data_IF_526445515440
#
_entry.id   IF_526445515440
#
_cell.length_a   1.000
_cell.length_b   1.000
_cell.length_c   1.000
_cell.angle_alpha   90.00
_cell.angle_beta   90.00
_cell.angle_gamma   90.00
#
_symmetry.space_group_name_H-M   'P 1'
#
loop_
_entity.id
_entity.type
_entity.pdbx_description
1 polymer ?
#
# COMPACT_ATOMS: atom_id res chain seq x y z
N UNK A 1 -27.14 -1.29 8.42
CA UNK A 1 -26.64 -2.13 6.78
C UNK A 1 -25.60 -1.65 6.52
N UNK A 2 -25.14 -1.04 6.67
CA UNK A 2 -23.68 0.04 6.09
C UNK A 2 -22.72 -0.62 6.71
N UNK A 3 -22.42 -1.35 7.74
CA UNK A 3 -21.40 -2.01 8.60
C UNK A 3 -21.42 -3.31 8.01
N UNK A 4 -22.08 -3.71 7.81
CA UNK A 4 -22.56 -5.46 6.94
C UNK A 4 -21.58 -5.36 5.76
N UNK A 5 -22.39 -4.59 4.79
CA UNK A 5 -21.65 -4.34 3.41
C UNK A 5 -19.95 -4.17 3.32
N UNK A 6 -19.40 -3.19 4.60
CA UNK A 6 -18.03 -2.86 4.95
C UNK A 6 -17.15 -4.07 5.24
N UNK A 7 -18.10 -4.91 5.91
CA UNK A 7 -17.42 -6.72 6.60
C UNK A 7 -17.70 -7.41 5.69
N UNK A 8 -18.88 -7.76 4.33
CA UNK A 8 -18.76 -8.21 3.64
C UNK A 8 -17.42 -7.92 2.35
N UNK A 9 -17.26 -7.14 1.99
CA UNK A 9 -16.10 -6.56 1.43
C UNK A 9 -15.03 -6.96 2.03
N UNK A 10 -14.48 -6.20 3.19
CA UNK A 10 -12.94 -6.59 3.75
C UNK A 10 -12.88 -8.66 3.51
N UNK A 11 -13.86 -9.19 3.77
CA UNK A 11 -13.86 -10.48 4.12
C UNK A 11 -13.57 -11.23 2.57
N UNK A 12 -14.11 -10.54 1.47
CA UNK A 12 -13.96 -11.15 0.43
C UNK A 12 -12.77 -10.47 -0.29
N UNK A 13 -11.98 -9.81 0.35
CA UNK A 13 -10.70 -8.98 -0.02
C UNK A 13 -9.60 -9.99 0.70
N UNK A 14 -10.06 -10.54 1.90
CA UNK A 14 -9.23 -11.67 2.76
C UNK A 14 -9.39 -12.79 2.07
N UNK A 15 -10.47 -13.26 1.57
CA UNK A 15 -10.45 -14.59 1.30
C UNK A 15 -9.43 -14.44 0.06
N UNK A 16 -9.68 -13.30 -1.00
CA UNK A 16 -9.09 -13.54 -2.11
C UNK A 16 -7.78 -13.47 -1.77
N UNK A 17 -7.37 -13.01 -0.93
CA UNK A 17 -5.56 -12.20 -0.37
C UNK A 17 -4.90 -13.43 -0.22
N UNK A 18 -5.80 -14.43 0.52
CA UNK A 18 -5.77 -15.58 1.47
C UNK A 18 -5.48 -16.89 0.34
N UNK A 19 -6.35 -16.84 -1.25
CA UNK A 19 -6.40 -17.51 -1.96
C UNK A 19 -4.91 -17.76 -2.82
N UNK A 20 -4.74 -16.04 -3.27
CA UNK A 20 -3.56 -15.94 -4.00
C UNK A 20 -2.11 -16.43 -3.48
N UNK A 21 -2.25 -16.12 -1.99
CA UNK A 21 -0.82 -16.66 -1.20
C UNK A 21 -0.65 -17.86 -1.19
N UNK A 22 -2.26 -18.67 -1.10
CA UNK A 22 -1.82 -20.09 -1.16
C UNK A 22 -1.59 -20.52 -2.74
N UNK A 23 -1.89 -19.69 -3.32
CA UNK A 23 -1.41 -19.89 -5.12
C UNK A 23 -0.06 -19.77 -5.36
N UNK A 24 0.53 -18.95 -5.03
CA UNK A 24 1.91 -18.98 -4.82
C UNK A 24 2.55 -19.83 -4.15
N UNK A 25 2.57 -20.25 -2.73
CA UNK A 25 2.64 -21.36 -2.21
C UNK A 25 2.66 -22.77 -2.84
N UNK A 26 2.10 -22.69 -3.32
CA UNK A 26 2.34 -24.02 -4.26
C UNK A 26 2.60 -24.07 -6.22
N UNK A 27 3.31 -22.87 -6.54
CA UNK A 27 4.23 -22.70 -7.72
C UNK A 27 3.14 -22.45 -8.36
N UNK A 28 1.79 -22.61 -8.55
CA UNK A 28 0.93 -22.16 -9.76
C UNK A 28 0.92 -21.13 -10.20
N UNK A 29 1.94 -20.33 -10.50
CA UNK A 29 2.03 -18.77 -10.52
C UNK A 29 2.44 -18.33 -12.00
N UNK A 30 0.91 -17.87 -12.27
CA UNK A 30 0.64 -17.16 -14.00
C UNK A 30 1.18 -15.72 -14.14
N UNK A 31 1.71 -15.59 -14.72
CA UNK A 31 2.23 -13.48 -14.74
C UNK A 31 1.07 -13.21 -14.50
N UNK A 32 -0.38 -13.11 -14.81
CA UNK A 32 -1.74 -12.55 -14.66
C UNK A 32 -1.62 -12.75 -12.99
N UNK A 33 -1.27 -13.78 -11.98
CA UNK A 33 -1.85 -13.72 -10.94
C UNK A 33 -0.91 -12.31 -10.06
N UNK A 34 0.18 -11.79 -10.31
CA UNK A 34 0.44 -10.51 -10.33
C UNK A 34 -0.14 -9.61 -10.06
N UNK A 35 -1.24 -9.42 -11.55
CA UNK A 35 -1.84 -8.32 -12.14
C UNK A 35 -3.08 -8.45 -11.52
N UNK A 36 -3.30 -9.33 -11.09
CA UNK A 36 -4.90 -9.68 -9.87
C UNK A 36 -4.65 -9.44 -8.53
N UNK A 37 -3.44 -9.37 -8.09
CA UNK A 37 -3.24 -9.31 -6.81
C UNK A 37 -2.71 -7.70 -6.60
N UNK A 38 -2.53 -6.76 -7.55
CA UNK A 38 -1.85 -5.62 -7.69
C UNK A 38 -3.34 -5.03 -7.64
N UNK A 39 -3.98 -5.45 -8.78
CA UNK A 39 -5.65 -5.00 -9.38
C UNK A 39 -6.83 -4.86 -7.68
N UNK A 40 -6.43 -6.10 -6.94
CA UNK A 40 -6.98 -6.21 -5.53
C UNK A 40 -6.68 -5.13 -4.96
N UNK A 41 -5.56 -5.25 -4.71
CA UNK A 41 -4.95 -4.32 -3.84
C UNK A 41 -5.09 -3.22 -3.49
N UNK A 42 -5.02 -2.53 -5.20
CA UNK A 42 -5.62 -1.11 -5.69
C UNK A 42 -7.37 -1.14 -5.15
N UNK A 43 -8.19 -2.06 -5.18
CA UNK A 43 -9.48 -1.45 -5.08
C UNK A 43 -9.70 -1.73 -3.52
N UNK A 44 -8.96 -2.41 -2.51
CA UNK A 44 -8.97 -2.22 -1.25
C UNK A 44 -8.62 -0.52 -0.86
N UNK A 45 -7.36 -0.08 -1.39
CA UNK A 45 -6.80 1.19 -1.01
C UNK A 45 -8.07 1.84 -1.46
N UNK A 46 -8.48 1.79 -2.73
CA UNK A 46 -9.69 2.62 -3.26
C UNK A 46 -10.79 2.95 -2.46
N UNK A 47 -11.46 1.46 -1.92
CA UNK A 47 -12.47 1.44 -0.75
C UNK A 47 -11.95 2.14 0.65
N UNK A 48 -10.72 1.62 1.15
CA UNK A 48 -9.77 2.34 2.70
C UNK A 48 -9.34 3.88 2.65
N UNK A 49 -9.05 4.35 1.56
CA UNK A 49 -8.49 5.30 1.18
C UNK A 49 -9.27 6.40 1.05
N UNK A 50 -10.55 6.64 0.02
CA UNK A 50 -11.31 7.05 -0.78
C UNK A 50 -13.08 7.16 -0.25
N UNK A 51 -12.77 6.23 0.87
CA UNK A 51 -14.08 6.05 1.86
C UNK A 51 -15.39 6.81 1.14
N UNK A 52 -16.03 6.29 0.31
CA UNK A 52 -17.40 6.97 -0.78
C UNK A 52 -18.40 7.03 0.12
N UNK A 53 -18.30 6.86 1.04
CA UNK A 53 -19.53 7.12 1.81
C UNK A 53 -19.19 7.94 3.10
N UNK A 54 -17.89 8.73 2.94
CA UNK A 54 -17.39 9.25 4.88
C UNK A 54 -17.19 10.74 4.05
N UNK A 55 -17.87 11.38 3.62
CA UNK A 55 -17.46 12.69 2.74
C UNK A 55 -17.16 13.83 3.80
N UNK A 56 -16.44 14.05 4.74
CA UNK A 56 -16.14 15.01 5.82
C UNK A 56 -15.32 16.31 4.60
N UNK A 57 -16.55 17.21 4.99
CA UNK A 57 -15.96 18.75 3.94
C UNK A 57 -14.51 18.82 4.67
N UNK A 58 -13.51 18.85 4.65
CA UNK A 58 -12.57 19.64 4.53
C UNK A 58 -12.48 21.22 4.17
N UNK A 59 -12.29 22.06 4.80
CA UNK A 59 -12.06 23.18 4.89
C UNK A 59 -11.09 23.67 3.80
N UNK A 60 -9.94 22.94 3.81
CA UNK A 60 -8.34 22.92 3.12
C UNK A 60 -8.14 21.97 2.22
N UNK A 61 -8.30 21.73 1.22
CA UNK A 61 -8.06 20.84 0.14
C UNK A 61 -6.65 20.38 -0.07
N UNK A 62 -5.82 20.94 0.39
CA UNK A 62 -4.37 21.18 -0.11
C UNK A 62 -3.55 21.72 1.24
N UNK A 63 -2.97 20.84 2.25
CA UNK A 63 -1.60 20.73 2.78
C UNK A 63 -0.24 20.96 2.71
N UNK A 64 0.48 22.12 2.12
CA UNK A 64 1.70 22.11 2.05
C UNK A 64 2.85 22.05 2.95
N UNK A 65 2.31 21.83 4.54
CA UNK A 65 2.83 21.91 5.69
C UNK A 65 3.99 20.95 5.73
N UNK A 66 5.04 20.48 5.65
CA UNK A 66 5.69 19.12 6.30
C UNK A 66 5.83 19.31 7.80
N UNK A 67 5.85 21.03 8.20
CA UNK A 67 6.36 20.74 9.66
C UNK A 67 5.08 20.58 10.85
N UNK A 68 3.62 20.80 9.96
CA UNK A 68 2.15 20.58 10.35
C UNK A 68 2.19 18.95 11.11
N UNK A 69 2.59 17.99 10.53
CA UNK A 69 3.04 16.36 10.79
C UNK A 69 3.47 16.44 11.98
N UNK A 70 4.42 16.96 12.87
CA UNK A 70 5.29 17.46 13.89
C UNK A 70 4.51 17.77 14.44
N UNK A 71 3.98 18.63 14.60
CA UNK A 71 3.17 19.28 15.56
C UNK A 71 2.03 18.51 15.89
N UNK A 72 1.17 17.69 15.15
CA UNK A 72 0.05 16.79 14.79
C UNK A 72 0.79 15.65 15.63
N UNK A 73 1.98 14.74 15.79
CA UNK A 73 2.36 13.69 16.26
C UNK A 73 2.92 14.08 18.49
N UNK A 74 3.15 15.72 18.28
CA UNK A 74 3.37 15.71 19.51
C UNK A 74 2.07 15.58 20.48
N UNK A 75 0.72 16.23 19.88
CA UNK A 75 -0.42 16.79 20.49
C UNK A 75 -1.48 15.51 20.54
N UNK A 76 -1.25 14.42 19.90
CA UNK A 76 -2.14 13.20 19.92
C UNK A 76 -1.57 11.72 19.61
N UNK A 77 -1.87 11.29 20.71
CA UNK A 77 -1.74 9.95 20.51
C UNK A 77 -2.50 9.08 19.06
N UNK A 78 -3.34 9.67 18.62
CA UNK A 78 -4.32 8.66 17.75
C UNK A 78 -3.65 9.33 16.32
N UNK A 79 -3.09 10.42 16.47
CA UNK A 79 -1.89 10.45 15.40
C UNK A 79 -1.19 9.51 14.98
N UNK A 80 -0.32 9.37 15.81
CA UNK A 80 0.82 8.25 15.63
C UNK A 80 0.11 6.74 15.00
N UNK A 81 -0.95 6.55 15.42
CA UNK A 81 -1.70 5.35 14.95
C UNK A 81 -2.17 5.93 13.22
N UNK A 82 -2.29 6.55 12.85
CA UNK A 82 -3.01 7.20 11.84
C UNK A 82 -1.84 7.00 10.81
N UNK A 83 -0.62 8.18 11.11
CA UNK A 83 0.90 7.68 10.38
C UNK A 83 1.08 6.30 9.93
N UNK A 84 1.20 5.82 11.28
CA UNK A 84 1.59 4.17 10.88
C UNK A 84 1.11 3.68 10.17
N UNK A 85 -0.36 3.54 10.19
CA UNK A 85 -1.17 2.86 9.31
C UNK A 85 -1.39 3.49 7.86
N UNK A 86 -0.89 4.41 7.88
CA UNK A 86 -0.58 5.61 6.55
C UNK A 86 0.78 4.92 5.57
N UNK A 87 2.05 4.69 6.95
CA UNK A 87 3.40 3.95 6.31
C UNK A 87 3.35 2.37 5.94
N UNK A 88 2.22 1.65 6.70
CA UNK A 88 1.93 0.32 6.35
C UNK A 88 1.34 -0.28 4.77
N UNK A 89 0.19 0.58 4.95
CA UNK A 89 -0.74 0.41 4.19
C UNK A 89 0.06 0.59 2.50
N UNK A 90 1.03 0.98 2.29
CA UNK A 90 1.94 1.40 1.30
C UNK A 90 3.10 0.41 1.61
N UNK A 91 3.42 0.03 2.06
CA UNK A 91 4.42 -1.03 2.44
C UNK A 91 4.71 -2.17 1.56
N UNK A 92 3.37 -3.18 0.94
CA UNK A 92 3.26 -3.84 0.42
C UNK A 92 3.53 -4.07 -1.33
N UNK A 93 3.55 -2.92 -2.12
CA UNK A 93 3.19 -1.93 -2.99
C UNK A 93 4.93 -2.61 -3.57
N UNK A 94 5.71 -2.83 -2.64
CA UNK A 94 7.15 -2.60 -3.54
C UNK A 94 7.07 -4.47 -4.06
N UNK A 95 6.45 -4.84 -2.97
CA UNK A 95 6.55 -6.84 -3.06
C UNK A 95 5.58 -6.76 -4.28
N UNK A 96 4.47 -5.97 -4.79
CA UNK A 96 3.50 -6.20 -5.21
C UNK A 96 4.09 -5.66 -7.15
N UNK A 97 4.81 -4.88 -6.98
CA UNK A 97 5.53 -4.49 -8.40
C UNK A 97 6.23 -5.45 -8.29
N UNK A 98 7.29 -6.21 -8.01
CA UNK A 98 8.04 -7.42 -8.30
C UNK A 98 7.73 -8.17 -9.13
N UNK A 99 6.25 -8.31 -8.92
CA UNK A 99 5.62 -9.81 -10.11
C UNK A 99 4.92 -9.12 -11.02
N UNK A 100 5.46 -7.95 -11.36
CA UNK A 100 5.03 -7.33 -12.84
C UNK A 100 5.89 -7.11 -13.66
N UNK A 101 6.52 -8.18 -14.78
CA UNK A 101 7.65 -8.29 -15.45
C UNK A 101 8.12 -6.58 -16.43
N UNK A 102 7.13 -5.68 -16.52
CA UNK A 102 7.61 -4.11 -17.21
C UNK A 102 8.26 -3.61 -16.48
N UNK A 103 8.42 -3.77 -15.33
CA UNK A 103 8.76 -3.18 -14.10
C UNK A 103 9.29 -3.62 -13.11
N UNK A 104 11.04 -4.44 -13.73
CA UNK A 104 11.88 -5.27 -13.61
C UNK A 104 12.99 -4.59 -12.92
N UNK A 105 13.09 -3.30 -12.24
CA UNK A 105 14.48 -2.50 -11.53
C UNK A 105 13.59 -1.89 -10.72
N UNK A 106 14.51 -1.61 -9.66
CA UNK A 106 13.93 -0.40 -9.06
C UNK A 106 13.19 0.85 -9.28
N UNK A 107 14.12 1.47 -9.74
CA UNK A 107 13.70 2.67 -10.51
C UNK A 107 12.48 2.76 -11.10
N UNK A 108 11.80 1.89 -12.07
CA UNK A 108 10.72 1.73 -12.62
C UNK A 108 9.98 1.91 -11.48
N UNK A 109 9.92 0.64 -10.59
CA UNK A 109 9.21 0.24 -9.52
C UNK A 109 8.46 1.68 -8.81
N UNK A 110 9.83 2.31 -8.57
CA UNK A 110 9.94 3.77 -7.48
C UNK A 110 8.77 4.68 -8.67
N UNK A 111 9.30 4.74 -9.97
CA UNK A 111 8.12 5.68 -10.47
C UNK A 111 7.15 5.22 -10.87
N UNK A 112 6.30 4.23 -11.25
CA UNK A 112 5.14 3.89 -11.32
C UNK A 112 3.96 4.20 -9.33
N UNK A 113 5.13 3.76 -8.53
CA UNK A 113 5.03 4.03 -6.91
C UNK A 113 4.45 5.63 -6.89
N UNK A 114 5.74 6.69 -7.14
CA UNK A 114 5.02 7.99 -7.43
C UNK A 114 4.05 8.28 -7.88
N UNK A 115 3.32 8.05 -9.39
CA UNK A 115 2.52 7.86 -10.11
C UNK A 115 1.27 7.61 -9.11
N UNK A 116 1.37 6.73 -8.96
CA UNK A 116 0.25 5.53 -7.87
C UNK A 116 -0.25 6.51 -6.91
N UNK A 117 0.48 7.17 -5.64
CA UNK A 117 0.32 7.65 -4.99
C UNK A 117 0.07 9.38 -4.98
N UNK A 118 0.24 10.12 -5.97
CA UNK A 118 -0.43 11.37 -7.14
C UNK A 118 -1.50 10.93 -7.23
N UNK A 119 -2.08 9.91 -7.78
CA UNK A 119 -3.37 9.76 -8.38
C UNK A 119 -4.10 9.56 -6.92
N UNK A 120 -3.28 8.67 -6.02
CA UNK A 120 -4.32 8.41 -4.84
C UNK A 120 -4.96 9.59 -4.22
N UNK A 121 -4.09 10.60 -4.41
CA UNK A 121 -3.92 12.06 -3.01
C UNK A 121 -4.45 12.90 -3.88
N UNK A 122 -4.67 12.61 -5.17
CA UNK A 122 -5.70 14.21 -6.53
C UNK A 122 -6.93 13.43 -6.42
N UNK A 123 -7.37 11.75 -6.49
CA UNK A 123 -8.74 11.50 -6.12
C UNK A 123 -8.98 11.77 -4.83
N UNK A 124 -8.63 11.63 -3.86
CA UNK A 124 -8.96 12.03 -2.38
C UNK A 124 -8.88 13.62 -2.43
N UNK A 125 -8.46 14.40 -2.55
CA UNK A 125 -9.07 15.35 -2.97
C UNK A 125 -10.52 15.74 -4.25
N UNK A 126 -10.08 15.63 -4.74
CA UNK A 126 -11.67 15.82 -6.00
C UNK A 126 -12.56 15.21 -5.79
N UNK A 127 -12.60 13.93 -4.65
CA UNK A 127 -14.17 13.32 -4.16
C UNK A 127 -14.03 13.93 -2.94
N UNK A 128 -13.70 14.82 -2.54
CA UNK A 128 -13.93 15.72 -1.31
C UNK A 128 -13.65 14.54 -0.33
N UNK A 129 -12.50 13.10 0.29
CA UNK A 129 -12.66 12.60 0.97
C UNK A 129 -11.60 12.45 2.17
N UNK A 130 -10.25 13.82 1.58
CA UNK A 130 -9.10 14.32 2.15
C UNK A 130 -8.92 14.79 1.63
N UNK A 131 -7.09 15.40 2.08
CA UNK A 131 -6.77 16.57 1.72
C UNK A 131 -5.36 16.12 1.05
N UNK A 132 -5.07 16.62 0.11
CA UNK A 132 -3.68 16.44 -0.57
C UNK A 132 -2.60 17.00 0.69
N UNK A 133 -1.73 15.76 1.28
CA UNK A 133 -0.72 16.32 2.31
C UNK A 133 0.63 16.12 1.81
N UNK A 134 1.51 16.69 1.69
CA UNK A 134 2.88 16.49 1.29
C UNK A 134 3.21 15.67 2.73
N UNK A 135 2.83 15.63 3.55
CA UNK A 135 3.68 14.76 4.62
C UNK A 135 3.30 13.69 4.37
N UNK A 136 1.72 12.84 4.07
CA UNK A 136 1.53 11.82 3.66
C UNK A 136 2.40 11.13 2.38
N UNK A 137 2.82 12.03 1.61
CA UNK A 137 3.40 11.59 0.46
C UNK A 137 4.70 10.99 0.52
N UNK A 138 5.76 11.80 2.18
CA UNK A 138 6.84 11.24 2.79
C UNK A 138 6.43 9.60 3.33
N UNK A 139 5.30 9.44 3.85
CA UNK A 139 5.01 8.58 4.85
C UNK A 139 4.77 7.04 4.03
N UNK A 140 4.48 7.77 2.88
CA UNK A 140 4.14 6.74 1.71
C UNK A 140 5.16 6.25 1.09
N UNK A 141 6.01 7.01 0.71
CA UNK A 141 7.58 7.09 0.52
C UNK A 141 8.43 6.13 1.30
N UNK A 142 8.26 6.14 2.86
CA UNK A 142 8.86 5.37 3.62
C UNK A 142 8.28 4.24 3.76
N UNK A 143 7.13 3.97 3.45
CA UNK A 143 6.33 2.53 3.83
C UNK A 143 7.03 1.92 2.53
N UNK A 144 7.06 2.65 1.70
CA UNK A 144 7.72 1.74 -0.12
C UNK A 144 9.43 1.19 -0.10
N UNK A 145 9.68 2.17 0.58
CA UNK A 145 11.65 1.64 1.12
C UNK A 145 11.53 0.61 2.12
N UNK A 146 10.46 1.08 3.15
CA UNK A 146 10.65 -0.19 4.07
C UNK A 146 10.10 -1.73 3.41
N UNK A 147 9.52 -1.80 2.43
CA UNK A 147 8.60 -2.88 1.94
C UNK A 147 9.90 -3.14 0.81
N UNK A 148 10.46 -2.59 0.73
CA UNK A 148 12.16 -2.73 -0.47
C UNK A 148 12.99 -3.35 -0.02
N UNK A 149 13.27 -2.84 1.59
CA UNK A 149 14.12 -3.67 2.36
C UNK A 149 13.74 -5.06 2.79
N UNK A 150 12.36 -5.42 3.61
CA UNK A 150 11.79 -6.57 3.49
C UNK A 150 12.25 -7.16 2.46
N UNK A 151 11.48 -7.08 1.18
CA UNK A 151 11.97 -8.20 -0.25
C UNK A 151 13.49 -8.04 -0.26
N UNK A 152 14.40 -7.43 -0.41
CA UNK A 152 16.21 -7.36 -0.12
C UNK A 152 16.51 -8.69 1.08
N UNK A 153 15.60 -8.78 2.39
CA UNK A 153 16.07 -9.05 3.32
C UNK A 153 15.87 -10.66 2.88
N UNK A 154 14.55 -11.21 2.62
CA UNK A 154 14.24 -12.40 2.19
C UNK A 154 14.80 -12.72 1.21
N UNK A 155 15.53 -12.19 -0.11
CA UNK A 155 16.04 -12.55 -0.97
C UNK A 155 17.13 -12.81 -0.29
N UNK A 156 17.87 -11.92 -0.06
CA UNK A 156 19.45 -12.49 0.70
C UNK A 156 19.56 -13.87 1.47
N UNK A 157 18.31 -13.78 2.63
CA UNK A 157 18.16 -15.06 3.19
C UNK A 157 18.08 -16.49 2.59
N UNK A 158 16.99 -16.30 1.69
CA UNK A 158 16.69 -17.57 0.58
C UNK A 158 18.43 -17.88 -0.15
N UNK A 159 18.99 -16.84 -0.35
CA UNK A 159 19.90 -17.13 -1.34
C UNK A 159 21.12 -17.24 -0.49
N UNK A 160 21.12 -17.43 0.67
CA UNK A 160 22.29 -17.94 1.53
C UNK A 160 21.89 -19.83 1.97
N UNK A 161 20.24 -19.91 2.32
CA UNK A 161 19.72 -20.83 2.22
C UNK A 161 20.39 -22.12 0.79
N UNK A 162 19.75 -21.76 -0.46
CA UNK A 162 20.18 -22.12 -1.29
C UNK A 162 21.64 -22.67 -1.61
N UNK A 163 22.34 -21.22 -1.38
CA UNK A 163 23.86 -21.71 -1.26
C UNK A 163 24.38 -22.26 -0.31
N UNK A 164 23.88 -23.20 0.90
CA UNK A 164 24.46 -24.18 1.51
C UNK A 164 23.55 -25.40 1.62
N UNK A 165 22.85 -25.53 0.31
CA UNK A 165 22.65 -26.60 -0.29
C UNK A 165 21.51 -27.51 0.26
N UNK A 166 20.39 -26.58 1.22
CA UNK A 166 19.23 -27.20 2.02
C UNK A 166 18.20 -26.77 0.84
N UNK A 167 18.02 -28.12 0.49
CA UNK A 167 16.86 -28.28 -0.25
C UNK A 167 15.49 -27.82 0.56
N UNK A 168 14.75 -27.20 0.44
CA UNK A 168 13.94 -26.59 0.41
C UNK A 168 12.55 -27.46 0.06
#
# INVERSE_FOLDING_TARGET
MESLNKNILAFFIMLLAIYILLKMVFNFQSKWDGYLLLFLYFFVLVLGLLRPDGAIYVETMINFNLISFINDLQMNQISWLIFFINMIIFMPLYFLLTFIPIWNNFIKRWIVFEIIIIIFEALQVFLHVGVFDLADLILYNIGFFIGAGIVIFFQKMLAIYSKKGVNI
#
